data_IF_684401048202
#
_entry.id   IF_684401048202
#
_cell.length_a   1.000
_cell.length_b   1.000
_cell.length_c   1.000
_cell.angle_alpha   90.00
_cell.angle_beta   90.00
_cell.angle_gamma   90.00
#
_symmetry.space_group_name_H-M   'P 1'
#
loop_
_entity.id
_entity.type
_entity.pdbx_description
1 polymer ?
#
# COMPACT_ATOMS: atom_id res chain seq x y z
N UNK A 1 1.94 -19.22 17.67
CA UNK A 1 2.60 -18.47 16.83
C UNK A 1 2.37 -18.52 15.08
N UNK A 2 0.62 -18.86 15.13
CA UNK A 2 0.15 -18.78 13.63
C UNK A 2 0.40 -17.69 13.00
N UNK A 3 0.70 -16.61 13.23
CA UNK A 3 0.89 -15.35 12.11
C UNK A 3 2.50 -15.68 11.28
N UNK A 4 3.28 -17.05 12.04
CA UNK A 4 4.85 -17.87 11.08
C UNK A 4 4.81 -18.92 10.69
N UNK A 5 3.37 -19.52 10.35
CA UNK A 5 2.52 -20.42 9.18
C UNK A 5 2.05 -20.43 7.94
N UNK A 6 2.88 -21.06 7.50
CA UNK A 6 2.06 -21.50 5.63
C UNK A 6 2.86 -20.43 5.11
N UNK A 7 3.23 -21.23 3.72
CA UNK A 7 3.93 -20.52 2.53
C UNK A 7 3.85 -19.19 1.71
N UNK A 8 2.57 -19.17 1.79
CA UNK A 8 2.03 -17.44 1.84
C UNK A 8 0.92 -17.56 2.19
N UNK A 9 0.61 -15.62 2.94
CA UNK A 9 0.32 -15.05 4.30
C UNK A 9 -0.48 -13.94 3.42
N UNK A 10 -1.84 -13.85 3.61
CA UNK A 10 -2.65 -12.36 3.38
C UNK A 10 -2.58 -11.50 4.39
N UNK A 11 -1.73 -10.02 4.04
CA UNK A 11 -1.27 -9.26 5.08
C UNK A 11 -1.76 -7.59 4.54
N UNK A 12 -2.61 -7.06 5.71
CA UNK A 12 -2.59 -5.83 5.42
C UNK A 12 -1.31 -5.00 5.84
N UNK A 13 -0.56 -4.09 5.23
CA UNK A 13 0.60 -3.19 5.55
C UNK A 13 0.01 -1.75 6.46
N UNK A 14 0.11 -1.59 7.70
CA UNK A 14 -0.75 -0.65 8.37
C UNK A 14 1.07 0.02 8.77
N UNK A 15 0.90 1.08 8.25
CA UNK A 15 2.17 2.76 7.95
C UNK A 15 2.58 2.94 9.46
N UNK A 16 3.25 3.33 9.73
CA UNK A 16 3.79 4.05 11.42
C UNK A 16 2.84 5.37 11.23
N UNK A 17 2.84 6.10 9.72
CA UNK A 17 2.05 7.21 9.62
C UNK A 17 0.56 7.17 9.52
N UNK A 18 0.48 6.03 9.94
CA UNK A 18 -1.23 5.83 10.37
C UNK A 18 -1.91 5.67 9.19
N UNK A 19 -1.11 5.12 7.89
CA UNK A 19 -2.34 4.74 6.70
C UNK A 19 -2.16 3.30 6.23
N UNK A 20 -3.19 2.48 5.94
CA UNK A 20 -2.75 1.35 5.06
C UNK A 20 -2.44 1.51 3.51
N UNK A 21 -1.70 0.18 3.24
CA UNK A 21 -0.93 0.54 2.34
C UNK A 21 -2.13 0.05 1.31
N UNK A 22 -2.13 0.13 -0.04
CA UNK A 22 -3.12 0.68 -1.12
C UNK A 22 -2.83 0.01 -2.44
N UNK A 23 -2.72 -0.79 -3.38
CA UNK A 23 -2.54 -0.37 -4.46
C UNK A 23 -3.62 -0.75 -5.20
N UNK A 24 -3.87 0.19 -6.80
CA UNK A 24 -4.86 0.11 -7.29
C UNK A 24 -4.84 -1.03 -8.24
N UNK A 25 -5.80 -1.10 -9.42
CA UNK A 25 -5.71 -1.82 -10.73
C UNK A 25 -4.89 -1.11 -11.13
N UNK A 26 -4.51 0.05 -11.53
CA UNK A 26 -3.17 0.66 -12.46
C UNK A 26 -2.28 0.68 -11.97
N UNK A 27 -1.62 0.07 -10.30
CA UNK A 27 -0.31 0.21 -10.00
C UNK A 27 0.06 1.45 -8.96
N UNK A 28 -1.39 2.10 -9.38
CA UNK A 28 -0.45 3.17 -8.11
C UNK A 28 -0.59 2.40 -7.10
N UNK A 29 0.33 3.26 -6.04
CA UNK A 29 0.64 2.96 -4.79
C UNK A 29 0.17 3.79 -3.72
N UNK A 30 -0.72 3.98 -2.71
CA UNK A 30 -1.55 5.04 -1.96
C UNK A 30 -1.42 4.54 -0.69
N UNK A 31 -1.83 5.48 0.10
CA UNK A 31 -2.07 4.73 1.56
C UNK A 31 -3.54 5.74 1.79
N UNK A 32 -4.41 4.40 2.37
CA UNK A 32 -6.15 4.68 2.84
C UNK A 32 -5.93 4.95 4.60
N UNK A 33 -7.17 5.40 4.96
CA UNK A 33 -7.42 5.18 6.39
C UNK A 33 -8.16 4.08 5.70
N UNK A 34 -8.25 3.72 7.97
CA UNK A 34 -9.36 2.56 8.01
C UNK A 34 -10.70 2.79 8.05
N UNK A 35 -10.87 4.35 8.13
CA UNK A 35 -12.72 4.26 7.78
C UNK A 35 -13.06 4.61 6.37
N UNK A 36 -12.04 4.15 5.22
CA UNK A 36 -12.02 3.97 3.76
C UNK A 36 -12.74 2.60 4.08
N UNK A 37 -13.76 2.11 3.98
CA UNK A 37 -14.05 0.87 3.93
C UNK A 37 -14.59 0.65 2.47
N UNK A 38 -13.56 0.23 1.82
CA UNK A 38 -13.31 -0.54 0.14
C UNK A 38 -15.14 -0.88 -0.04
N UNK A 39 -15.36 0.13 -0.85
CA UNK A 39 -16.66 -0.07 -1.02
C UNK A 39 -17.97 1.43 -0.90
N UNK A 40 -17.19 2.70 -0.29
CA UNK A 40 -18.09 3.58 -0.70
C UNK A 40 -17.07 4.73 -1.64
N UNK A 41 -17.75 4.92 -2.85
CA UNK A 41 -16.81 6.28 -3.36
C UNK A 41 -17.10 7.50 -2.74
N UNK A 42 -15.96 8.12 -2.96
CA UNK A 42 -15.94 9.32 -2.25
C UNK A 42 -17.26 10.13 -3.23
N UNK A 43 -18.02 10.83 -2.56
CA UNK A 43 -18.96 11.60 -2.82
C UNK A 43 -18.42 12.83 -4.14
N UNK A 44 -16.96 13.54 -4.11
CA UNK A 44 -16.34 13.92 -5.24
C UNK A 44 -16.85 12.81 -6.75
N UNK A 45 -16.57 11.99 -6.97
CA UNK A 45 -16.58 10.73 -7.97
C UNK A 45 -17.49 10.67 -8.96
N UNK A 46 -18.87 11.29 -7.69
CA UNK A 46 -20.45 11.27 -8.39
C UNK A 46 -20.42 12.66 -9.09
N UNK A 47 -19.96 12.75 -9.75
CA UNK A 47 -20.08 14.12 -11.19
C UNK A 47 -21.36 13.75 -11.80
N UNK A 48 -22.71 14.12 -11.60
CA UNK A 48 -23.60 14.15 -11.93
C UNK A 48 -24.89 13.40 -11.27
N UNK A 49 -25.26 14.13 -10.27
CA UNK A 49 -26.62 13.51 -9.40
C UNK A 49 -27.82 14.74 -10.49
N UNK A 50 -28.52 14.03 -11.49
CA UNK A 50 -29.62 14.68 -11.69
C UNK A 50 -31.18 13.45 -10.47
N UNK A 51 -31.96 14.36 -10.49
CA UNK A 51 -32.99 13.91 -9.70
C UNK A 51 -33.49 12.45 -10.01
N UNK A 52 -33.58 11.56 -9.51
CA UNK A 52 -33.84 10.26 -10.07
C UNK A 52 -33.05 9.23 -9.86
N UNK A 53 -32.03 9.21 -8.98
CA UNK A 53 -31.46 7.66 -8.02
C UNK A 53 -31.63 6.65 -9.04
N UNK A 54 -30.47 6.78 -10.15
CA UNK A 54 -29.58 5.54 -10.85
C UNK A 54 -28.42 6.05 -11.00
N UNK A 55 -27.17 5.73 -10.59
CA UNK A 55 -25.84 5.64 -11.22
C UNK A 55 -25.76 4.55 -12.30
N UNK A 56 -25.88 5.15 -13.20
CA UNK A 56 -25.70 4.46 -14.19
C UNK A 56 -23.55 4.00 -14.80
N UNK A 57 -22.91 2.70 -14.34
CA UNK A 57 -21.69 2.76 -14.88
C UNK A 57 -20.97 2.77 -13.79
N UNK A 58 -20.75 2.01 -12.73
CA UNK A 58 -19.40 1.26 -12.48
C UNK A 58 -19.09 -0.28 -13.41
N UNK A 59 -18.97 0.27 -14.65
CA UNK A 59 -17.97 -0.71 -15.22
C UNK A 59 -16.82 -1.31 -14.59
N UNK A 60 -16.64 -2.03 -13.61
CA UNK A 60 -15.08 -2.18 -13.30
C UNK A 60 -14.19 -2.73 -14.48
N UNK A 61 -13.13 -1.35 -14.21
CA UNK A 61 -12.66 -1.29 -15.43
C UNK A 61 -11.57 -2.08 -15.28
N UNK A 62 -11.53 -3.64 -15.14
CA UNK A 62 -9.98 -4.15 -15.83
C UNK A 62 -9.11 -4.17 -14.22
N UNK A 63 -9.40 -5.31 -13.64
CA UNK A 63 -8.38 -5.77 -13.07
C UNK A 63 -7.59 -6.69 -14.29
N UNK A 64 -6.54 -5.76 -14.84
CA UNK A 64 -5.17 -6.07 -15.49
C UNK A 64 -4.77 -7.37 -14.53
N UNK A 65 -4.32 -8.30 -14.75
CA UNK A 65 -3.40 -8.89 -13.64
C UNK A 65 -1.67 -8.59 -14.24
N UNK A 66 -1.19 -7.88 -13.43
CA UNK A 66 0.04 -7.10 -13.39
C UNK A 66 0.63 -8.39 -13.40
N UNK A 67 1.93 -8.49 -14.37
CA UNK A 67 2.56 -9.09 -14.69
C UNK A 67 3.59 -9.38 -13.55
N UNK A 68 4.12 -10.65 -13.27
CA UNK A 68 5.17 -10.30 -11.64
C UNK A 68 6.18 -9.79 -12.13
N UNK A 69 6.82 -8.79 -11.78
CA UNK A 69 8.24 -8.35 -12.16
C UNK A 69 9.66 -8.47 -11.33
N UNK A 70 10.38 -8.77 -11.47
CA UNK A 70 11.62 -8.40 -10.45
C UNK A 70 11.57 -7.37 -9.23
N UNK A 71 11.05 -6.05 -9.82
CA UNK A 71 10.31 -5.10 -9.42
C UNK A 71 9.46 -5.07 -8.12
N UNK A 72 9.14 -6.48 -8.73
CA UNK A 72 8.23 -6.92 -6.75
C UNK A 72 8.90 -7.74 -5.42
N UNK A 73 9.92 -7.61 -5.93
CA UNK A 73 10.50 -8.14 -4.66
C UNK A 73 11.48 -7.24 -4.15
N UNK A 74 10.73 -7.31 -2.35
CA UNK A 74 11.37 -6.57 -1.55
C UNK A 74 11.72 -7.86 -0.53
N UNK A 75 12.75 -7.16 0.55
CA UNK A 75 13.65 -7.51 1.57
C UNK A 75 12.45 -7.20 2.82
N UNK A 76 12.34 -8.11 3.25
CA UNK A 76 11.40 -7.80 4.66
C UNK A 76 12.39 -7.60 5.84
N UNK A 77 12.44 -6.88 6.97
CA UNK A 77 13.47 -6.81 8.02
C UNK A 77 12.23 -6.60 9.03
N UNK A 78 12.63 -7.09 10.61
CA UNK A 78 11.87 -6.79 11.59
C UNK A 78 12.96 -5.69 12.44
N UNK A 79 12.47 -4.30 12.48
CA UNK A 79 13.14 -3.44 13.77
C UNK A 79 13.06 -3.36 14.78
N UNK A 80 13.58 -3.20 15.64
CA UNK A 80 13.88 -2.80 17.46
C UNK A 80 12.61 -2.11 17.93
N UNK A 81 11.92 -1.43 16.85
CA UNK A 81 10.75 -1.07 17.37
C UNK A 81 9.07 -1.92 17.13
N UNK A 82 9.54 -3.20 16.83
CA UNK A 82 8.76 -4.08 16.27
C UNK A 82 7.76 -3.73 15.44
N UNK A 83 8.09 -2.42 14.33
CA UNK A 83 7.30 -2.70 12.70
C UNK A 83 8.40 -3.01 11.73
N UNK A 84 8.21 -4.05 10.67
CA UNK A 84 9.05 -4.00 9.62
C UNK A 84 8.77 -3.11 8.78
N UNK A 85 10.20 -2.84 7.78
CA UNK A 85 11.09 -2.90 7.00
C UNK A 85 11.18 -3.47 5.38
N UNK A 86 10.46 -2.83 4.59
CA UNK A 86 10.57 -3.41 3.08
C UNK A 86 11.23 -2.72 2.10
N UNK A 87 12.55 -3.23 1.80
CA UNK A 87 14.15 -2.86 1.23
C UNK A 87 13.46 -3.45 -0.29
N UNK A 88 13.57 -2.84 -1.43
CA UNK A 88 13.68 -3.43 -3.04
C UNK A 88 14.98 -4.00 -2.93
N UNK A 89 14.72 -5.19 -3.69
CA UNK A 89 15.64 -6.03 -3.72
C UNK A 89 16.46 -5.12 -5.12
N UNK A 90 16.02 -4.93 -5.91
CA UNK A 90 16.53 -4.75 -7.03
C UNK A 90 17.05 -2.83 -7.27
N UNK A 91 16.54 -2.10 -6.72
CA UNK A 91 16.65 -0.88 -6.59
C UNK A 91 17.22 -0.24 -5.39
N UNK A 92 18.39 0.39 -5.81
CA UNK A 92 19.33 1.43 -5.23
C UNK A 92 19.45 2.61 -5.83
N UNK A 93 19.83 4.00 -4.57
CA UNK A 93 19.79 4.98 -4.87
C UNK A 93 21.35 5.53 -3.96
N UNK A 94 22.39 5.59 -5.10
CA UNK A 94 24.06 6.28 -4.33
C UNK A 94 24.24 5.02 -3.92
N UNK A 95 24.14 4.13 -3.89
CA UNK A 95 24.39 2.83 -3.13
C UNK A 95 23.52 2.35 -1.82
N UNK A 96 22.46 2.95 -1.53
CA UNK A 96 21.39 2.78 -0.19
C UNK A 96 20.84 2.22 -0.76
N UNK A 97 19.88 1.35 -0.08
CA UNK A 97 18.62 0.44 -0.73
C UNK A 97 17.73 1.50 -0.49
N UNK A 98 16.50 1.39 -1.42
CA UNK A 98 15.87 2.15 -1.26
C UNK A 98 14.28 1.43 -0.95
N UNK A 99 13.53 1.99 -0.08
CA UNK A 99 12.48 1.59 0.87
C UNK A 99 10.90 1.65 0.42
N UNK A 100 10.38 0.90 0.79
CA UNK A 100 8.24 0.65 0.32
C UNK A 100 8.40 2.20 1.62
N UNK A 101 7.32 3.09 1.44
CA UNK A 101 7.40 3.96 2.07
C UNK A 101 6.21 4.78 1.68
N UNK A 102 5.05 5.46 3.16
CA UNK A 102 3.98 6.60 3.08
C UNK A 102 4.29 7.63 4.01
N UNK A 103 3.93 9.14 3.18
CA UNK A 103 4.81 9.98 3.89
C UNK A 103 3.47 10.17 5.12
N UNK A 104 3.81 11.46 5.72
CA UNK A 104 2.13 11.82 6.44
C UNK A 104 0.99 12.02 5.66
N UNK A 105 1.02 12.07 4.78
CA UNK A 105 -0.30 12.41 3.54
C UNK A 105 -0.97 10.93 3.16
N UNK A 106 -0.23 9.86 3.54
CA UNK A 106 -0.70 9.06 2.85
C UNK A 106 0.06 8.61 1.48
N UNK A 107 0.62 9.49 0.76
CA UNK A 107 1.68 9.22 -0.76
C UNK A 107 2.55 8.47 -0.52
N UNK A 108 3.03 8.15 -1.47
CA UNK A 108 4.46 6.96 -1.53
C UNK A 108 5.31 8.16 -1.52
N UNK A 109 6.57 7.72 -0.93
CA UNK A 109 7.81 8.64 -1.26
C UNK A 109 8.99 8.32 -2.51
N UNK A 110 9.01 9.00 -2.74
CA UNK A 110 10.26 8.65 -3.85
C UNK A 110 11.35 7.73 -3.39
N UNK A 111 11.69 7.18 -3.70
CA UNK A 111 12.90 6.03 -3.10
C UNK A 111 14.40 6.49 -2.95
N UNK A 112 14.20 7.37 -3.61
CA UNK A 112 16.28 7.80 -3.25
C UNK A 112 15.82 8.76 -1.57
N UNK A 113 14.78 9.16 -1.68
CA UNK A 113 14.28 10.22 -0.02
C UNK A 113 13.90 9.37 1.15
N UNK A 114 13.77 7.81 0.75
CA UNK A 114 13.94 6.84 1.69
C UNK A 114 15.17 6.68 2.39
N UNK A 115 14.88 6.39 4.26
CA UNK A 115 15.72 6.10 5.10
C UNK A 115 14.85 5.09 5.81
N UNK A 116 16.01 3.78 6.36
CA UNK A 116 15.49 2.70 7.23
C UNK A 116 15.18 3.14 8.36
N UNK A 117 15.35 4.03 8.89
CA UNK A 117 15.47 5.00 10.40
C UNK A 117 14.07 6.16 10.44
N UNK A 118 13.65 6.20 9.68
CA UNK A 118 12.56 7.02 8.88
C UNK A 118 11.00 6.49 9.34
N UNK A 119 10.37 6.53 10.28
CA UNK A 119 9.10 6.19 10.19
C UNK A 119 8.36 6.03 9.21
N UNK A 120 8.02 6.86 8.19
CA UNK A 120 7.75 6.63 6.94
C UNK A 120 8.27 5.04 6.09
N UNK A 121 8.80 4.45 6.63
CA UNK A 121 9.23 3.24 6.05
C UNK A 121 8.32 2.21 6.62
N UNK A 122 8.28 2.53 8.34
CA UNK A 122 7.33 1.44 9.09
C UNK A 122 6.73 1.03 9.06
N UNK A 123 6.37 -0.34 8.71
CA UNK A 123 4.91 -1.13 8.50
C UNK A 123 4.81 -1.91 9.32
N UNK A 124 3.52 -2.18 9.75
CA UNK A 124 3.22 -3.15 10.65
C UNK A 124 2.17 -4.06 9.85
N UNK A 125 2.73 -5.60 9.94
CA UNK A 125 1.94 -6.70 8.98
C UNK A 125 0.60 -6.91 10.28
N UNK A 126 -0.29 -6.74 9.59
CA UNK A 126 -1.73 -7.03 10.11
C UNK A 126 -2.44 -8.51 9.49
N UNK A 127 -2.82 -9.31 9.96
CA UNK A 127 -3.89 -9.73 9.62
C UNK A 127 -5.27 -9.95 9.12
N UNK A 128 -5.49 -10.42 7.64
CA UNK A 128 -6.72 -9.78 7.41
C UNK A 128 -7.66 -10.95 8.01
N UNK A 129 -9.00 -10.49 8.75
CA UNK A 129 -9.92 -11.44 9.30
C UNK A 129 -11.05 -11.61 8.10
#
# INVERSE_FOLDING_TARGET
YGHLEGDVRWRRLFSATRFFLRIDGGGGVEGTRWRERSGKPDPADCRGCGRGGRCRGWTGAGAGRKEFSPNCKFMERIEENGYNTYASLHWRHRGRPMFLSLNSKGRPQRGGRTRRQHLSTHFLPMLVS
#
